data_IF_018322995153
#
_entry.id   IF_018322995153
#
_cell.length_a   1.000
_cell.length_b   1.000
_cell.length_c   1.000
_cell.angle_alpha   90.00
_cell.angle_beta   90.00
_cell.angle_gamma   90.00
#
_symmetry.space_group_name_H-M   'P 1'
#
loop_
_entity.id
_entity.type
_entity.pdbx_description
1 polymer ?
#
# COMPACT_ATOMS: atom_id res chain seq x y z
N UNK A 1 -3.25 -6.56 -14.14
CA UNK A 1 -3.75 -6.00 -12.89
C UNK A 1 -4.78 -7.09 -12.54
N UNK A 2 -4.96 -6.99 -11.12
CA UNK A 2 -6.27 -7.56 -10.85
C UNK A 2 -7.38 -6.65 -10.55
N UNK A 3 -8.87 -6.82 -10.49
CA UNK A 3 -9.82 -5.87 -10.04
C UNK A 3 -10.22 -6.12 -8.53
N UNK A 4 -10.65 -4.77 -7.95
CA UNK A 4 -11.10 -4.75 -6.44
C UNK A 4 -12.13 -4.95 -6.83
N UNK A 5 -13.03 -4.57 -7.99
CA UNK A 5 -14.41 -4.46 -7.88
C UNK A 5 -15.04 -5.84 -8.06
N UNK A 6 -16.38 -5.94 -7.77
CA UNK A 6 -17.27 -7.21 -7.85
C UNK A 6 -17.38 -7.48 -9.59
N UNK A 7 -17.71 -8.75 -9.44
CA UNK A 7 -18.02 -9.10 -11.05
C UNK A 7 -18.65 -8.20 -11.68
N UNK A 8 -19.73 -8.42 -11.21
CA UNK A 8 -21.18 -7.69 -12.39
C UNK A 8 -20.22 -5.87 -12.70
N UNK A 9 -19.28 -5.73 -12.58
CA UNK A 9 -18.83 -4.20 -12.46
C UNK A 9 -18.13 -4.52 -14.29
N UNK A 10 -19.34 -4.67 -15.04
CA UNK A 10 -18.68 -5.10 -16.73
C UNK A 10 -19.66 -3.82 -17.52
N UNK A 11 -19.57 -2.54 -17.08
CA UNK A 11 -19.97 -1.44 -17.93
C UNK A 11 -21.41 -1.55 -18.88
N UNK A 12 -22.02 -2.66 -18.44
CA UNK A 12 -23.43 -2.51 -19.36
C UNK A 12 -24.15 -1.21 -19.15
N UNK A 13 -24.31 -0.59 -17.71
CA UNK A 13 -25.09 0.45 -18.19
C UNK A 13 -24.91 1.60 -18.99
N UNK A 14 -23.30 1.85 -18.87
CA UNK A 14 -23.06 2.36 -20.48
C UNK A 14 -23.17 2.06 -21.34
N UNK A 15 -22.84 1.02 -21.49
CA UNK A 15 -23.51 0.56 -23.30
C UNK A 15 -24.71 0.38 -23.29
N UNK A 16 -25.88 1.00 -22.18
CA UNK A 16 -27.09 0.76 -22.46
C UNK A 16 -27.46 2.08 -22.82
N UNK A 17 -26.56 3.34 -22.47
CA UNK A 17 -27.26 4.80 -22.42
C UNK A 17 -26.05 5.24 -23.82
N UNK A 18 -25.29 4.61 -24.25
CA UNK A 18 -24.69 5.17 -25.17
C UNK A 18 -25.86 4.14 -26.60
N UNK A 19 -26.09 3.12 -26.53
CA UNK A 19 -27.08 3.00 -27.86
C UNK A 19 -28.81 3.79 -27.69
N UNK A 20 -28.98 4.23 -26.51
CA UNK A 20 -29.78 5.35 -26.62
C UNK A 20 -29.74 6.91 -26.92
N UNK A 21 -28.29 7.11 -27.21
CA UNK A 21 -27.76 8.12 -28.39
C UNK A 21 -27.65 9.33 -27.25
N UNK A 22 -26.97 8.58 -26.07
CA UNK A 22 -25.65 9.14 -25.12
C UNK A 22 -25.02 9.05 -24.89
N UNK A 23 -23.32 10.16 -24.71
CA UNK A 23 -22.28 10.09 -25.53
C UNK A 23 -21.93 10.61 -24.11
N UNK A 24 -20.29 9.60 -23.87
CA UNK A 24 -19.51 9.41 -22.77
C UNK A 24 -18.23 10.18 -22.99
N UNK A 25 -17.52 10.58 -22.31
CA UNK A 25 -16.04 11.10 -22.21
C UNK A 25 -15.43 11.02 -20.96
N UNK A 26 -13.82 11.11 -21.25
CA UNK A 26 -13.06 10.36 -20.45
C UNK A 26 -13.17 8.75 -20.25
N UNK A 27 -13.55 8.19 -21.32
CA UNK A 27 -13.10 6.71 -20.96
C UNK A 27 -11.84 6.06 -20.96
N UNK A 28 -10.80 6.38 -21.36
CA UNK A 28 -9.74 6.47 -21.18
C UNK A 28 -9.27 6.47 -19.66
N UNK A 29 -9.96 6.92 -19.01
CA UNK A 29 -9.13 7.65 -17.26
C UNK A 29 -9.36 6.57 -16.54
N UNK A 30 -8.97 5.70 -16.61
CA UNK A 30 -9.02 4.01 -15.84
C UNK A 30 -8.05 4.40 -14.61
N UNK A 31 -8.87 4.80 -13.70
CA UNK A 31 -7.64 4.21 -12.09
C UNK A 31 -7.22 3.27 -11.66
N UNK A 32 -5.84 2.66 -11.03
CA UNK A 32 -5.30 1.78 -10.65
C UNK A 32 -4.82 2.25 -8.68
N UNK A 33 -5.62 1.37 -8.28
CA UNK A 33 -5.24 1.19 -6.42
C UNK A 33 -3.79 0.54 -6.36
N UNK A 34 -3.03 1.40 -5.63
CA UNK A 34 -1.37 0.96 -5.62
C UNK A 34 -1.49 -0.28 -4.45
N UNK A 35 -2.51 -0.74 -3.66
CA UNK A 35 -2.51 -1.10 -2.62
C UNK A 35 -3.83 -2.02 -2.49
N UNK A 36 -2.98 -3.10 -3.14
CA UNK A 36 -4.30 -4.67 -3.17
C UNK A 36 -3.93 -6.08 -3.15
N UNK A 37 -3.96 -6.68 -2.28
CA UNK A 37 -3.75 -8.07 -2.03
C UNK A 37 -4.19 -8.99 -3.14
N UNK A 38 -3.07 -9.33 -3.52
CA UNK A 38 -2.93 -9.83 -5.21
C UNK A 38 -4.22 -11.35 -5.41
N UNK A 39 -3.94 -12.26 -4.32
CA UNK A 39 -4.89 -13.89 -4.33
C UNK A 39 -6.17 -13.29 -4.18
N UNK A 40 -6.59 -12.52 -3.39
CA UNK A 40 -8.18 -12.34 -3.50
C UNK A 40 -8.35 -11.32 -3.93
N UNK A 41 -7.80 -10.91 -4.81
CA UNK A 41 -7.62 -8.99 -5.09
C UNK A 41 -8.43 -8.14 -4.60
N UNK A 42 -8.06 -7.71 -2.99
CA UNK A 42 -8.67 -7.23 -1.90
C UNK A 42 -7.92 -6.19 -1.62
N UNK A 43 -8.78 -5.13 -1.49
CA UNK A 43 -7.97 -3.69 -1.16
C UNK A 43 -7.75 -3.06 -0.02
N UNK A 44 -6.28 -2.80 -0.32
CA UNK A 44 -5.94 -2.67 1.57
C UNK A 44 -5.92 -0.80 1.46
N UNK A 45 -6.89 -0.79 2.40
CA UNK A 45 -6.92 0.39 2.87
C UNK A 45 -5.99 1.59 2.75
N UNK A 46 -6.30 3.03 1.51
CA UNK A 46 -5.49 3.89 1.60
C UNK A 46 -5.01 4.57 3.31
N UNK A 47 -6.20 4.59 4.12
CA UNK A 47 -5.78 4.77 5.73
C UNK A 47 -4.65 4.02 6.61
N UNK A 48 -4.38 2.81 5.79
CA UNK A 48 -3.08 2.37 6.42
C UNK A 48 -1.29 2.92 6.17
N UNK A 49 -1.53 3.84 4.82
CA UNK A 49 -0.45 4.36 4.38
C UNK A 49 -0.68 6.07 5.20
N UNK A 50 -1.75 6.42 4.85
CA UNK A 50 -1.99 7.50 5.59
C UNK A 50 -1.68 7.57 7.02
N UNK A 51 -1.83 6.65 8.52
CA UNK A 51 -1.81 6.44 9.43
C UNK A 51 0.04 6.25 9.69
N UNK A 52 0.74 5.86 8.38
CA UNK A 52 2.49 6.48 9.07
C UNK A 52 2.82 4.67 8.49
N UNK A 53 2.08 3.90 7.48
CA UNK A 53 2.47 2.46 6.81
C UNK A 53 3.88 3.58 5.88
N UNK A 54 4.55 2.53 5.18
CA UNK A 54 5.65 2.61 4.31
C UNK A 54 5.57 1.32 3.29
N UNK A 55 6.11 2.19 2.06
CA UNK A 55 5.90 0.77 0.92
C UNK A 55 7.63 0.62 0.49
N UNK A 56 7.88 -1.09 1.11
CA UNK A 56 9.01 -1.22 1.23
C UNK A 56 9.11 -2.58 -0.17
N UNK A 57 9.97 -2.53 -0.71
CA UNK A 57 10.39 -3.19 -1.84
C UNK A 57 11.18 -4.72 -1.46
N UNK A 58 11.37 -5.85 -2.18
CA UNK A 58 12.22 -7.12 -1.77
C UNK A 58 13.30 -6.63 -0.64
N UNK A 59 14.09 -5.53 -1.31
CA UNK A 59 15.17 -5.19 -1.15
C UNK A 59 15.29 -5.03 0.75
N UNK A 60 13.92 -4.33 0.77
CA UNK A 60 13.73 -4.16 2.31
C UNK A 60 13.91 -2.42 2.89
N UNK A 61 13.92 -1.87 1.32
CA UNK A 61 13.80 -0.15 1.17
C UNK A 61 12.50 0.19 0.90
N UNK A 62 12.75 2.01 1.49
CA UNK A 62 11.54 2.00 0.38
C UNK A 62 11.75 3.05 -0.87
N UNK A 63 11.37 3.11 -1.53
CA UNK A 63 11.13 3.22 -2.97
C UNK A 63 10.35 4.90 -3.68
N UNK A 64 9.22 5.31 -2.81
CA UNK A 64 8.35 6.14 -3.29
C UNK A 64 7.80 6.88 -2.20
N UNK A 65 7.07 8.10 -2.31
CA UNK A 65 6.30 8.54 -1.43
C UNK A 65 5.31 8.19 -0.89
N UNK A 66 4.74 7.30 -0.05
CA UNK A 66 3.27 6.41 0.28
C UNK A 66 2.23 7.20 0.05
N UNK A 67 2.20 8.73 0.12
CA UNK A 67 1.23 9.42 -0.03
C UNK A 67 1.21 10.48 -1.65
N UNK A 68 2.30 9.89 -2.20
CA UNK A 68 1.92 10.37 -4.09
C UNK A 68 0.58 10.17 -3.70
N UNK A 69 0.06 10.98 -5.41
CA UNK A 69 -0.90 10.61 -5.93
C UNK A 69 -0.78 8.80 -6.68
N UNK A 70 -2.31 8.00 -6.93
CA UNK A 70 -2.20 7.08 -7.51
C UNK A 70 -1.78 6.25 -8.40
N UNK A 71 -1.66 7.13 -8.97
CA UNK A 71 -0.62 7.28 -10.57
C UNK A 71 0.84 7.15 -10.08
N UNK A 72 1.51 7.79 -9.63
CA UNK A 72 2.88 8.20 -8.93
C UNK A 72 3.61 6.72 -8.48
N UNK A 73 2.27 6.36 -7.92
CA UNK A 73 2.44 5.15 -6.08
C UNK A 73 2.63 4.01 -6.86
N UNK A 74 1.54 3.28 -8.58
CA UNK A 74 1.52 2.61 -8.80
C UNK A 74 3.23 2.41 -9.68
N UNK A 75 2.92 3.60 -10.30
CA UNK A 75 4.32 3.77 -11.47
C UNK A 75 5.38 3.34 -10.86
N UNK A 76 5.60 3.68 -9.76
CA UNK A 76 6.75 3.19 -8.41
C UNK A 76 6.59 1.75 -8.53
N UNK A 77 5.64 1.39 -7.47
CA UNK A 77 5.87 -0.22 -7.83
C UNK A 77 5.82 -1.17 -9.00
N UNK A 78 5.59 -0.90 -10.24
CA UNK A 78 5.57 -1.35 -11.38
C UNK A 78 6.88 -1.21 -11.79
N UNK A 79 7.89 -0.37 -11.55
CA UNK A 79 9.43 -0.14 -11.78
C UNK A 79 10.18 -1.13 -10.98
N UNK A 80 9.67 -1.82 -9.54
CA UNK A 80 9.98 -3.21 -8.81
C UNK A 80 10.11 -4.49 -10.27
N UNK A 81 11.18 -4.97 -9.80
CA UNK A 81 11.03 -6.38 -10.64
C UNK A 81 10.02 -7.29 -10.36
N UNK A 82 9.06 -7.33 -8.87
CA UNK A 82 8.36 -7.88 -8.68
C UNK A 82 7.01 -7.14 -8.54
N UNK A 83 6.74 -6.45 -9.60
CA UNK A 83 5.61 -5.26 -9.95
C UNK A 83 4.85 -5.54 -8.11
N UNK A 84 5.60 -5.48 -7.01
CA UNK A 84 4.60 -5.69 -6.02
C UNK A 84 5.54 -5.37 -4.58
N UNK A 85 4.97 -5.11 -3.31
CA UNK A 85 5.56 -4.59 -1.76
C UNK A 85 5.01 -4.99 -0.92
N UNK A 86 5.79 -4.72 0.20
CA UNK A 86 5.29 -4.58 0.79
C UNK A 86 4.84 -3.56 1.77
N UNK A 87 3.08 -3.18 2.14
CA UNK A 87 2.84 -2.44 3.34
C UNK A 87 3.40 -2.74 4.96
N UNK A 88 4.99 -2.21 4.88
CA UNK A 88 5.14 -2.27 6.32
C UNK A 88 4.98 -1.26 7.46
N UNK A 89 4.49 -1.93 8.78
CA UNK A 89 3.92 -0.56 9.87
C UNK A 89 3.97 -1.86 11.27
N UNK A 90 3.59 -0.92 12.33
CA UNK A 90 4.02 -0.98 13.66
C UNK A 90 2.55 -1.41 14.32
N UNK A 91 2.56 -1.29 15.82
CA UNK A 91 1.02 -1.38 16.34
C UNK A 91 0.53 -0.70 16.64
N UNK A 92 1.05 0.57 16.64
CA UNK A 92 0.61 1.73 16.72
C UNK A 92 -0.70 2.23 15.09
N UNK A 93 0.00 1.98 13.89
CA UNK A 93 -0.86 1.39 13.05
C UNK A 93 -2.04 0.68 13.00
N UNK A 94 -2.08 -0.40 13.50
CA UNK A 94 -2.47 -1.27 13.78
C UNK A 94 -3.71 -0.91 14.73
N UNK A 95 -3.09 0.00 15.70
CA UNK A 95 -4.63 0.63 16.59
C UNK A 95 -5.26 1.44 16.62
N UNK A 96 -5.02 2.66 15.19
CA UNK A 96 -5.35 3.29 14.58
C UNK A 96 -6.67 3.03 13.39
N UNK A 97 -6.01 2.21 12.55
CA UNK A 97 -6.44 1.52 11.40
C UNK A 97 -7.23 0.34 12.06
N UNK A 98 -8.07 0.10 12.35
CA UNK A 98 -9.38 -1.53 12.67
C UNK A 98 -9.55 -1.65 11.82
N UNK A 99 -9.43 -1.34 10.00
CA UNK A 99 -9.50 -2.13 9.30
C UNK A 99 -8.50 -3.50 8.82
N UNK A 100 -7.45 -2.61 10.18
CA UNK A 100 -6.20 -4.34 9.04
C UNK A 100 -6.57 -5.18 10.78
N UNK A 101 -7.62 -5.41 11.25
CA UNK A 101 -8.12 -6.47 11.84
C UNK A 101 -8.67 -7.28 11.37
N UNK A 102 -9.63 -7.17 10.31
CA UNK A 102 -9.91 -7.70 9.10
C UNK A 102 -8.85 -8.45 8.30
N UNK A 103 -7.98 -7.31 7.80
CA UNK A 103 -7.17 -7.80 6.46
C UNK A 103 -6.06 -9.08 7.64
N UNK A 104 -6.31 -9.00 8.82
CA UNK A 104 -5.56 -10.25 9.56
C UNK A 104 -6.35 -11.66 9.79
N UNK A 105 -7.46 -11.13 10.02
CA UNK A 105 -8.54 -12.04 10.26
C UNK A 105 -8.83 -13.14 8.72
N UNK A 106 -8.44 -11.95 7.25
CA UNK A 106 -8.36 -12.70 6.32
C UNK A 106 -7.46 -13.33 5.55
N UNK A 107 -6.59 -13.56 6.40
CA UNK A 107 -4.56 -13.92 6.29
C UNK A 107 -3.73 -13.14 5.82
N UNK A 108 -4.12 -12.30 5.87
CA UNK A 108 -3.35 -10.88 4.86
C UNK A 108 -1.75 -10.42 5.54
N UNK A 109 -1.65 -10.95 7.44
CA UNK A 109 -1.06 -9.56 7.59
C UNK A 109 -0.04 -10.63 8.36
N UNK A 110 1.07 -10.38 8.20
CA UNK A 110 2.20 -11.38 8.16
C UNK A 110 2.69 -10.40 9.51
N UNK A 111 3.14 -10.93 10.59
CA UNK A 111 3.44 -10.08 11.83
C UNK A 111 4.78 -10.78 12.33
N UNK A 112 5.65 -9.99 12.93
CA UNK A 112 6.80 -10.54 13.61
C UNK A 112 7.38 -9.12 14.58
N UNK A 113 7.44 -10.15 16.16
CA UNK A 113 7.91 -9.40 17.18
C UNK A 113 8.99 -8.46 17.12
N UNK A 114 9.79 -8.56 16.47
CA UNK A 114 11.14 -7.87 16.35
C UNK A 114 10.71 -7.25 14.79
N UNK A 115 12.03 -5.96 14.18
CA UNK A 115 12.23 -5.58 12.76
C UNK A 115 12.92 -7.12 12.11
N UNK A 116 14.04 -7.60 13.23
CA UNK A 116 14.38 -9.18 12.44
C UNK A 116 13.62 -10.37 11.99
N UNK A 117 12.69 -10.28 13.32
CA UNK A 117 11.79 -11.47 13.13
C UNK A 117 10.63 -11.21 11.66
N UNK A 118 10.42 -9.72 11.79
CA UNK A 118 9.16 -9.29 10.61
C UNK A 118 10.29 -9.34 9.20
N UNK A 119 11.17 -9.29 8.94
CA UNK A 119 11.80 -9.55 7.67
C UNK A 119 11.99 -10.50 7.30
N UNK A 120 12.48 -11.71 8.46
CA UNK A 120 13.03 -13.55 8.31
C UNK A 120 11.40 -13.61 7.36
N UNK A 121 10.03 -13.17 8.14
CA UNK A 121 8.82 -13.81 7.69
C UNK A 121 8.16 -12.71 6.50
N UNK A 122 8.85 -11.53 5.96
CA UNK A 122 8.86 -11.50 4.29
C UNK A 122 10.30 -11.52 3.43
N UNK A 123 10.71 -12.36 3.72
CA UNK A 123 12.27 -13.01 3.03
C UNK A 123 12.52 -11.62 2.23
N UNK A 124 13.11 -11.18 3.49
CA UNK A 124 13.81 -9.00 3.56
C UNK A 124 14.98 -9.51 3.73
N UNK A 125 16.12 -8.66 3.58
CA UNK A 125 17.25 -8.01 4.77
C UNK A 125 16.74 -7.67 5.47
N UNK A 126 17.15 -8.18 6.32
CA UNK A 126 16.84 -7.58 8.22
C UNK A 126 17.65 -6.31 8.23
N UNK A 127 18.74 -6.15 8.18
CA UNK A 127 19.84 -5.09 7.99
C UNK A 127 19.22 -3.99 7.46
N UNK A 128 18.73 -3.78 6.06
CA UNK A 128 18.60 -3.59 5.44
C UNK A 128 16.60 -2.52 5.73
N UNK A 129 16.02 -3.33 6.10
CA UNK A 129 14.58 -3.11 6.75
C UNK A 129 14.75 -2.36 8.17
N UNK A 130 16.05 -2.34 8.78
CA UNK A 130 16.10 -2.06 10.22
C UNK A 130 16.43 -0.58 9.89
N UNK A 131 17.38 -0.32 8.87
CA UNK A 131 17.91 0.99 8.02
C UNK A 131 16.80 2.16 7.53
N UNK A 132 15.90 1.26 7.21
CA UNK A 132 14.66 1.70 6.81
C UNK A 132 13.48 2.31 7.75
N UNK A 133 13.27 1.73 8.66
CA UNK A 133 12.47 1.89 10.20
C UNK A 133 13.25 3.03 10.75
N UNK A 134 15.02 3.09 10.89
CA UNK A 134 15.70 3.76 11.80
C UNK A 134 15.44 5.38 10.97
N UNK A 135 15.65 5.50 9.96
CA UNK A 135 15.73 6.34 8.68
C UNK A 135 14.20 7.08 8.94
N UNK A 136 13.11 6.62 8.48
CA UNK A 136 11.74 6.80 8.70
C UNK A 136 11.36 7.32 10.23
N UNK A 137 12.25 6.57 11.08
CA UNK A 137 11.48 7.21 12.75
C UNK A 137 12.36 8.46 12.64
N UNK A 138 13.39 8.54 12.39
CA UNK A 138 14.14 9.89 11.84
C UNK A 138 13.50 11.24 11.55
N UNK A 139 13.06 10.68 10.42
CA UNK A 139 12.41 11.76 9.67
C UNK A 139 11.12 11.95 10.33
N UNK A 140 10.49 11.42 10.83
CA UNK A 140 9.04 11.39 11.60
C UNK A 140 9.72 12.34 12.70
N UNK A 141 10.39 11.94 13.48
CA UNK A 141 11.00 13.06 14.55
C UNK A 141 11.52 14.72 13.99
N UNK A 142 11.78 14.75 13.17
CA UNK A 142 12.38 15.66 12.08
C UNK A 142 11.53 16.09 11.58
N UNK A 143 10.00 15.97 11.82
CA UNK A 143 9.48 16.57 10.50
C UNK A 143 10.00 16.85 9.34
N UNK A 144 10.68 15.90 8.84
CA UNK A 144 11.01 16.00 7.10
C UNK A 144 12.23 14.54 6.76
N UNK A 145 11.23 14.08 5.88
CA UNK A 145 11.65 12.99 4.83
C UNK A 145 12.69 13.51 3.79
N UNK A 146 14.11 13.24 4.13
CA UNK A 146 14.82 13.41 3.04
C UNK A 146 14.91 13.17 2.05
N UNK A 147 14.26 11.21 2.06
CA UNK A 147 14.36 10.07 0.98
C UNK A 147 13.65 10.81 0.41
N UNK A 148 12.05 10.92 0.07
CA UNK A 148 11.13 10.88 -0.66
C UNK A 148 10.36 12.07 -0.44
N UNK A 149 10.56 12.89 0.13
CA UNK A 149 9.68 14.44 0.35
C UNK A 149 8.55 13.77 0.99
N UNK A 150 8.14 13.11 1.41
CA UNK A 150 6.70 13.01 2.15
C UNK A 150 6.64 14.07 3.22
N UNK A 151 5.20 14.49 3.26
CA UNK A 151 4.85 15.93 4.27
C UNK A 151 3.91 15.08 5.54
N UNK A 152 2.53 14.02 5.03
CA UNK A 152 1.53 14.22 5.96
C UNK A 152 1.89 12.75 6.50
N UNK A 153 1.16 12.31 7.57
CA UNK A 153 1.11 10.55 7.93
C UNK A 153 2.57 10.19 8.88
N UNK A 154 3.29 11.63 8.80
CA UNK A 154 3.87 11.64 10.01
C UNK A 154 4.56 11.83 11.46
N UNK A 155 2.89 11.23 11.82
CA UNK A 155 2.67 12.26 13.48
C UNK A 155 3.24 11.23 14.33
N UNK A 156 3.19 10.03 13.85
CA UNK A 156 4.01 8.67 14.76
C UNK A 156 5.37 8.23 13.45
N UNK A 157 5.69 8.06 14.66
CA UNK A 157 6.75 6.53 13.84
C UNK A 157 6.29 5.35 14.14
N UNK A 158 7.57 4.41 13.65
CA UNK A 158 7.01 3.09 13.87
C UNK A 158 7.96 2.10 14.81
N UNK A 159 8.17 2.84 16.29
CA UNK A 159 8.62 2.41 17.21
C UNK A 159 7.71 1.12 17.93
N UNK A 160 6.09 1.06 17.94
CA UNK A 160 5.73 0.46 18.67
C UNK A 160 5.82 -1.36 18.01
N UNK A 161 6.54 -2.22 18.53
CA UNK A 161 6.63 -3.49 18.27
C UNK A 161 5.31 -4.12 18.94
N UNK A 162 4.52 -5.06 18.40
CA UNK A 162 4.87 -6.06 17.01
C UNK A 162 4.98 -5.07 16.47
N UNK A 163 5.75 -5.85 14.40
CA UNK A 163 5.95 -5.17 13.59
C UNK A 163 5.09 -6.47 12.38
N UNK A 164 4.30 -5.76 11.65
CA UNK A 164 3.27 -5.69 10.49
C UNK A 164 3.74 -5.89 8.99
N UNK A 165 3.53 -6.49 8.27
CA UNK A 165 3.57 -6.33 6.84
C UNK A 165 2.07 -7.05 6.46
N UNK A 166 1.93 -6.58 4.87
CA UNK A 166 1.03 -7.05 4.12
C UNK A 166 1.53 -6.61 2.42
N UNK A 167 1.24 -7.91 2.09
CA UNK A 167 2.00 -7.90 0.62
C UNK A 167 0.88 -7.40 -0.01
N UNK A 168 1.59 -6.63 -1.02
CA UNK A 168 0.72 -5.64 -1.95
C UNK A 168 1.00 -5.36 -3.40
N UNK A 169 -0.20 -5.50 -4.50
CA UNK A 169 0.37 -4.47 -5.75
C UNK A 169 -0.54 -3.85 -6.22
N UNK A 170 -0.73 -3.01 -7.56
CA UNK A 170 -1.53 -2.62 -7.89
C UNK A 170 -2.36 -3.25 -8.80
N UNK A 171 -3.57 -2.47 -8.47
CA UNK A 171 -5.23 -3.35 -9.01
C UNK A 171 -5.97 -2.27 -9.49
N UNK A 172 -6.37 -2.83 -10.89
CA UNK A 172 -7.96 -2.34 -11.41
C UNK A 172 -9.02 -1.64 -10.45
N UNK A 173 -9.38 -0.15 -10.25
CA UNK A 173 -10.19 0.32 -9.18
C UNK A 173 -11.42 0.92 -9.42
N UNK A 174 -11.51 1.99 -10.81
CA UNK A 174 -12.18 2.71 -10.88
C UNK A 174 -12.45 3.59 -12.49
N UNK A 175 -13.26 3.78 -13.06
CA UNK A 175 -13.54 3.89 -14.30
C UNK A 175 -14.06 5.44 -14.46
#
# INVERSE_FOLDING_TARGET
YVTTNQIGSTGDGIRMIEKLGGTTVDMDQIQVHPTVQQDKSYLIGEAVRGEGALLVSSEGKRFTNELDTRDKVTAAINTLPEKSAFLVFDSGVKTRVKAIEQYEKMGFVIQGDTIGALAKAMNVPGDQLQKTLDTWNSAVKNKKDAEFGRTTGMDNDLSGAPYYAIKIGPGIHYT
#
